data_IF_486238007871
#
_entry.id   IF_486238007871
#
_cell.length_a   1.000
_cell.length_b   1.000
_cell.length_c   1.000
_cell.angle_alpha   90.00
_cell.angle_beta   90.00
_cell.angle_gamma   90.00
#
_symmetry.space_group_name_H-M   'P 1'
#
loop_
_entity.id
_entity.type
_entity.pdbx_description
1 polymer ?
#
# COMPACT_ATOMS: atom_id res chain seq x y z
N UNK A 1 -56.06 -13.86 23.07
CA UNK A 1 -56.67 -15.67 23.47
C UNK A 1 -55.25 -16.57 22.67
N UNK A 2 -55.47 -17.21 24.15
CA UNK A 2 -54.35 -18.51 24.20
C UNK A 2 -52.81 -18.23 23.96
N UNK A 3 -52.14 -18.24 24.39
CA UNK A 3 -51.08 -19.32 25.23
C UNK A 3 -50.99 -20.66 24.75
N UNK A 4 -49.57 -21.03 24.52
CA UNK A 4 -48.94 -22.24 25.42
C UNK A 4 -47.46 -21.85 24.50
N UNK A 5 -47.13 -22.04 25.62
CA UNK A 5 -46.35 -23.43 27.09
C UNK A 5 -45.48 -24.47 26.26
N UNK A 6 -44.11 -24.77 26.07
CA UNK A 6 -43.70 -25.97 26.92
C UNK A 6 -42.53 -25.64 26.60
N UNK A 7 -41.51 -26.00 27.98
CA UNK A 7 -40.29 -26.20 28.05
C UNK A 7 -39.71 -27.61 28.48
N UNK A 8 -39.21 -28.20 27.88
CA UNK A 8 -37.60 -29.26 28.47
C UNK A 8 -36.97 -29.12 28.62
N UNK A 9 -36.45 -29.07 29.60
CA UNK A 9 -35.11 -29.96 30.14
C UNK A 9 -34.81 -30.98 30.22
N UNK A 10 -33.67 -31.65 30.08
CA UNK A 10 -32.30 -32.95 30.28
C UNK A 10 -30.83 -32.53 30.55
N UNK A 11 -30.37 -32.21 31.48
CA UNK A 11 -29.66 -33.23 32.17
C UNK A 11 -28.89 -34.00 31.26
N UNK A 12 -27.49 -33.65 31.21
CA UNK A 12 -26.44 -34.04 32.14
C UNK A 12 -25.57 -35.75 31.98
N UNK A 13 -24.56 -35.40 30.99
CA UNK A 13 -23.51 -36.16 31.72
C UNK A 13 -21.90 -35.73 31.73
N UNK A 14 -21.78 -35.66 32.52
CA UNK A 14 -19.92 -35.54 32.91
C UNK A 14 -19.14 -36.97 32.88
N UNK A 15 -17.95 -36.92 32.11
CA UNK A 15 -17.14 -37.76 32.01
C UNK A 15 -15.58 -36.98 32.30
N UNK A 16 -15.80 -37.39 32.97
CA UNK A 16 -14.02 -37.52 34.02
C UNK A 16 -13.28 -38.52 32.93
N UNK A 17 -12.20 -37.99 32.61
CA UNK A 17 -11.00 -38.88 31.88
C UNK A 17 -9.60 -38.23 32.28
N UNK A 18 -9.05 -39.26 33.62
CA UNK A 18 -7.95 -38.97 34.51
C UNK A 18 -6.99 -39.60 33.54
N UNK A 19 -5.65 -38.24 33.79
CA UNK A 19 -4.60 -38.85 33.33
C UNK A 19 -3.64 -40.25 33.19
N UNK A 20 -2.57 -39.79 32.28
CA UNK A 20 -1.13 -40.44 32.43
C UNK A 20 -0.33 -39.91 32.46
N UNK A 21 0.38 -38.89 33.25
CA UNK A 21 1.62 -38.87 33.13
C UNK A 21 3.04 -39.49 32.80
N UNK A 22 3.59 -39.66 31.41
CA UNK A 22 4.62 -40.71 31.38
C UNK A 22 5.71 -39.83 31.29
N UNK A 23 6.52 -39.62 32.84
CA UNK A 23 8.15 -38.82 32.64
C UNK A 23 8.80 -40.67 31.95
N UNK A 24 9.71 -39.78 30.56
CA UNK A 24 10.47 -40.23 30.31
C UNK A 24 11.54 -39.13 30.71
N UNK A 25 12.85 -39.83 31.44
CA UNK A 25 14.05 -39.15 31.56
C UNK A 25 15.05 -40.56 30.33
N UNK A 26 15.75 -39.19 29.92
CA UNK A 26 17.05 -39.97 29.45
C UNK A 26 18.06 -38.79 29.54
N UNK A 27 18.68 -38.73 30.10
CA UNK A 27 20.01 -39.24 30.21
C UNK A 27 21.25 -38.44 28.88
N UNK A 28 21.53 -37.60 29.27
CA UNK A 28 22.84 -36.30 28.87
C UNK A 28 23.82 -37.50 27.54
N UNK A 29 24.15 -36.55 26.98
CA UNK A 29 25.96 -36.70 26.20
C UNK A 29 25.88 -35.71 25.87
N UNK A 30 27.26 -35.08 26.50
CA UNK A 30 27.80 -34.25 26.35
C UNK A 30 29.24 -34.05 25.22
N UNK A 31 29.43 -33.26 24.44
CA UNK A 31 30.55 -33.16 23.73
C UNK A 31 29.94 -33.15 22.13
N UNK A 32 29.99 -31.40 21.58
CA UNK A 32 30.87 -30.77 21.21
C UNK A 32 31.28 -29.33 20.79
N UNK A 33 31.90 -28.42 21.54
CA UNK A 33 32.23 -27.38 21.54
C UNK A 33 32.96 -27.30 19.89
N UNK A 34 31.61 -26.71 19.00
CA UNK A 34 32.86 -26.11 17.58
C UNK A 34 32.17 -24.36 17.80
N UNK A 35 32.91 -23.42 17.70
CA UNK A 35 32.59 -22.51 17.06
C UNK A 35 32.13 -22.07 15.87
N UNK A 36 31.13 -21.88 15.37
CA UNK A 36 30.74 -21.20 14.38
C UNK A 36 30.14 -19.97 14.65
N UNK A 37 30.89 -19.26 14.47
CA UNK A 37 30.23 -17.66 14.41
C UNK A 37 29.16 -17.78 13.40
N UNK A 38 28.23 -17.09 13.99
CA UNK A 38 26.82 -16.95 13.39
C UNK A 38 26.86 -15.52 12.55
N UNK A 39 27.17 -15.37 11.46
CA UNK A 39 27.37 -14.49 10.81
C UNK A 39 26.21 -13.66 10.59
N UNK A 40 26.32 -12.69 11.19
CA UNK A 40 24.73 -11.82 11.19
C UNK A 40 24.59 -11.51 9.80
N UNK A 41 23.42 -12.04 9.23
CA UNK A 41 23.13 -11.97 8.17
C UNK A 41 22.27 -10.48 7.99
N UNK A 42 23.01 -9.80 7.79
CA UNK A 42 22.51 -8.40 7.19
C UNK A 42 21.75 -8.67 6.01
N UNK A 43 20.51 -8.98 6.18
CA UNK A 43 19.46 -9.16 5.15
C UNK A 43 19.02 -8.17 4.95
N UNK A 44 19.55 -7.42 3.98
CA UNK A 44 19.28 -6.39 3.15
C UNK A 44 17.88 -6.73 2.63
N UNK A 45 16.89 -6.97 2.93
CA UNK A 45 15.69 -6.50 2.67
C UNK A 45 15.54 -5.38 2.02
N UNK A 46 15.81 -5.21 1.00
CA UNK A 46 15.44 -3.90 0.10
C UNK A 46 13.98 -4.37 -0.03
N UNK A 47 12.79 -3.63 1.02
CA UNK A 47 11.80 -3.81 1.15
C UNK A 47 11.56 -3.46 -0.39
N UNK A 48 11.42 -3.89 -1.12
CA UNK A 48 10.87 -2.74 -2.83
C UNK A 48 9.37 -1.89 -2.42
N UNK A 49 9.81 -0.63 -2.37
CA UNK A 49 8.40 0.30 -1.48
C UNK A 49 7.68 0.23 -3.06
N UNK A 50 6.56 -0.38 -2.86
CA UNK A 50 5.61 -0.27 -3.97
C UNK A 50 4.69 0.80 -3.33
N UNK A 51 3.98 1.30 -4.46
CA UNK A 51 2.47 2.01 -4.59
C UNK A 51 1.25 1.70 -5.01
N UNK A 52 0.59 1.65 -3.93
CA UNK A 52 -0.90 1.43 -4.02
C UNK A 52 -1.99 2.79 -4.18
N UNK A 53 -3.16 2.81 -4.08
CA UNK A 53 -4.11 3.47 -4.29
C UNK A 53 -4.24 3.93 -2.33
N UNK A 54 -3.63 3.43 -1.48
CA UNK A 54 -3.79 3.77 -0.31
C UNK A 54 -2.38 4.30 0.21
N UNK A 55 -1.49 4.34 -0.52
CA UNK A 55 -0.46 4.95 -0.25
C UNK A 55 1.07 4.51 -0.74
N UNK A 56 2.24 4.77 -0.03
CA UNK A 56 3.56 4.06 -0.13
C UNK A 56 4.08 3.55 0.87
N UNK A 57 4.56 2.24 1.55
CA UNK A 57 5.13 1.95 2.64
C UNK A 57 4.65 2.60 3.78
N UNK A 58 5.13 3.20 4.80
CA UNK A 58 4.47 3.89 6.10
C UNK A 58 3.59 5.15 6.17
N UNK A 59 3.48 6.06 4.76
CA UNK A 59 2.81 6.83 4.07
C UNK A 59 1.06 6.21 3.53
N UNK A 60 0.36 6.76 4.35
CA UNK A 60 -1.06 6.30 3.91
C UNK A 60 -1.88 7.86 3.55
N UNK A 61 -2.64 7.70 2.03
CA UNK A 61 -3.53 8.66 1.98
C UNK A 61 -4.50 8.97 2.71
N UNK A 62 -5.09 10.07 3.15
CA UNK A 62 -5.52 10.50 4.55
C UNK A 62 -4.69 11.03 5.62
N UNK A 63 -3.70 10.56 5.93
CA UNK A 63 -2.35 10.88 7.07
C UNK A 63 -2.48 11.98 6.61
N UNK A 64 -1.66 12.64 7.93
CA UNK A 64 -1.84 14.20 8.09
C UNK A 64 -0.29 14.61 8.01
N UNK A 65 -0.15 15.43 7.05
CA UNK A 65 1.31 15.97 6.86
C UNK A 65 2.13 16.39 8.15
N UNK A 66 1.70 16.98 9.25
CA UNK A 66 2.28 16.80 10.65
C UNK A 66 2.77 15.29 11.02
N UNK A 67 1.45 14.63 11.11
CA UNK A 67 2.08 13.37 11.40
C UNK A 67 3.48 12.77 10.73
N UNK A 68 3.32 12.73 9.35
CA UNK A 68 4.50 12.03 8.40
C UNK A 68 6.03 13.15 8.65
N UNK A 69 5.67 14.37 8.81
CA UNK A 69 6.94 15.33 8.93
C UNK A 69 7.20 14.86 10.67
N UNK A 70 6.40 14.51 11.63
CA UNK A 70 7.00 13.95 13.14
C UNK A 70 7.27 12.84 12.87
N UNK A 71 7.49 12.09 12.14
CA UNK A 71 7.91 10.33 11.79
C UNK A 71 8.79 10.72 10.69
N UNK A 72 9.59 11.67 10.29
CA UNK A 72 10.63 11.68 9.29
C UNK A 72 10.29 11.16 8.34
N UNK A 73 9.36 11.00 7.79
CA UNK A 73 8.92 10.07 6.29
C UNK A 73 8.79 11.49 5.09
N UNK A 74 8.27 12.98 5.87
CA UNK A 74 8.17 14.19 4.70
C UNK A 74 8.63 15.52 5.23
N UNK A 75 9.93 15.94 4.14
CA UNK A 75 9.72 17.05 4.29
C UNK A 75 8.56 18.49 4.16
N UNK A 76 8.48 19.14 5.28
CA UNK A 76 7.57 20.64 5.00
C UNK A 76 8.01 21.69 3.78
N UNK A 77 7.74 22.06 3.15
CA UNK A 77 7.96 23.11 2.78
C UNK A 77 7.54 24.35 3.56
N UNK A 78 8.78 25.20 4.30
CA UNK A 78 7.59 26.57 4.82
C UNK A 78 7.31 27.70 3.86
N UNK A 79 6.98 27.27 2.69
CA UNK A 79 6.26 28.20 2.04
C UNK A 79 4.85 27.67 1.43
N UNK A 80 4.42 26.26 1.54
CA UNK A 80 3.82 25.05 1.43
C UNK A 80 1.91 26.00 1.52
N UNK A 81 1.51 25.99 0.72
CA UNK A 81 -0.11 26.96 -0.07
C UNK A 81 -0.77 25.49 1.02
N UNK A 82 -1.90 26.58 1.95
CA UNK A 82 -2.62 25.84 3.17
C UNK A 82 -3.73 24.62 2.24
N UNK A 83 -3.89 25.44 1.14
CA UNK A 83 -5.38 25.02 0.42
C UNK A 83 -4.68 23.25 -0.37
N UNK A 84 -3.64 23.37 -0.78
CA UNK A 84 -2.83 22.63 -1.79
C UNK A 84 -1.64 22.62 -2.38
N UNK A 85 -0.62 21.59 -2.40
CA UNK A 85 0.91 21.79 -2.21
C UNK A 85 1.31 20.46 -2.70
N UNK A 86 2.25 20.42 -2.61
CA UNK A 86 3.45 18.60 -2.65
C UNK A 86 4.24 19.07 -1.44
N UNK A 87 4.15 17.97 -0.89
CA UNK A 87 5.59 17.62 0.08
C UNK A 87 6.37 16.59 -0.91
N UNK A 88 7.65 16.52 -0.33
CA UNK A 88 8.64 15.27 -0.77
C UNK A 88 9.39 14.37 0.09
N UNK A 89 9.65 13.25 -0.26
CA UNK A 89 10.95 12.40 0.66
C UNK A 89 11.79 13.24 1.83
N UNK A 90 11.61 12.67 3.28
CA UNK A 90 13.04 13.60 4.25
C UNK A 90 14.07 12.63 3.49
N UNK A 91 15.20 13.15 3.80
CA UNK A 91 17.01 12.50 3.44
C UNK A 91 16.02 11.62 4.70
N UNK A 92 16.75 9.95 4.36
CA UNK A 92 16.59 9.20 5.00
C UNK A 92 15.21 8.47 5.51
N UNK A 93 14.42 9.45 5.13
CA UNK A 93 13.10 8.04 5.38
C UNK A 93 13.03 7.10 5.04
N UNK A 94 13.87 6.30 3.89
CA UNK A 94 13.39 5.22 2.99
C UNK A 94 13.14 4.99 2.09
N UNK A 95 12.16 6.31 1.48
CA UNK A 95 11.48 6.35 0.33
C UNK A 95 12.38 6.70 -0.98
N UNK A 96 11.58 6.34 -2.06
CA UNK A 96 12.36 7.23 -3.25
C UNK A 96 12.60 8.21 -3.13
N UNK A 97 13.34 9.26 -3.76
CA UNK A 97 13.56 10.49 -3.54
C UNK A 97 12.59 11.30 -5.00
N UNK A 98 12.25 10.44 -5.53
CA UNK A 98 11.49 11.00 -7.06
C UNK A 98 9.36 10.66 -6.94
N UNK A 99 9.43 10.52 -5.57
CA UNK A 99 7.72 10.25 -5.09
C UNK A 99 7.33 11.89 -4.69
N UNK A 100 5.84 12.05 -5.23
CA UNK A 100 5.46 13.44 -4.86
C UNK A 100 4.18 13.46 -4.17
N UNK A 101 4.03 14.33 -2.79
CA UNK A 101 3.30 13.77 -2.25
C UNK A 101 1.95 14.76 -2.45
N UNK A 102 0.86 14.77 -3.02
CA UNK A 102 -0.38 16.22 -3.02
C UNK A 102 -0.59 16.20 -1.54
N UNK A 103 -1.14 17.59 -0.93
CA UNK A 103 -1.32 17.61 0.36
C UNK A 103 -2.31 18.37 -0.16
N UNK A 104 -3.88 18.50 0.36
CA UNK A 104 -4.75 19.09 0.31
C UNK A 104 -5.07 19.33 1.51
N UNK A 105 -5.11 20.55 1.90
CA UNK A 105 -5.91 21.23 3.47
C UNK A 105 -4.97 20.02 4.68
N UNK A 106 -4.09 20.10 4.76
CA UNK A 106 -3.36 19.34 5.89
C UNK A 106 -2.88 18.04 5.29
N UNK A 107 -3.40 17.12 4.12
CA UNK A 107 -3.89 15.75 4.38
C UNK A 107 -3.30 15.46 2.96
N UNK A 108 -2.57 14.32 3.28
CA UNK A 108 -1.55 13.14 1.68
C UNK A 108 -2.94 12.99 1.57
N UNK A 109 -3.25 13.30 -0.23
CA UNK A 109 -4.30 13.00 -0.80
C UNK A 109 -4.28 12.33 -2.31
N UNK A 110 -2.84 12.19 -2.19
CA UNK A 110 -1.77 11.33 -3.45
C UNK A 110 -0.54 11.04 -3.83
N UNK A 111 0.02 10.08 -3.86
CA UNK A 111 1.46 9.67 -4.33
C UNK A 111 1.70 10.02 -6.27
N UNK A 112 2.21 10.98 -6.57
CA UNK A 112 2.65 11.03 -7.79
C UNK A 112 4.39 9.99 -8.27
N UNK A 113 4.26 9.38 -9.34
CA UNK A 113 5.39 9.10 -9.81
C UNK A 113 5.73 9.31 -11.13
N UNK A 114 6.49 10.15 -10.89
CA UNK A 114 6.79 10.66 -12.39
C UNK A 114 8.10 10.28 -13.29
N UNK A 115 9.29 9.93 -12.61
CA UNK A 115 10.77 8.87 -12.44
C UNK A 115 10.67 7.87 -11.97
N UNK A 116 11.63 7.33 -12.37
CA UNK A 116 12.66 6.03 -11.54
C UNK A 116 11.49 4.75 -12.35
N UNK A 117 12.14 3.66 -10.85
CA UNK A 117 11.84 2.13 -10.99
C UNK A 117 10.73 1.80 -10.13
N UNK A 118 10.40 2.49 -9.17
CA UNK A 118 9.13 2.84 -8.25
C UNK A 118 7.82 1.59 -8.95
N UNK A 119 7.26 0.54 -8.45
CA UNK A 119 6.00 -0.18 -9.20
C UNK A 119 5.14 -0.09 -8.50
N UNK A 120 3.94 -0.37 -9.06
CA UNK A 120 2.71 -0.64 -8.14
C UNK A 120 2.90 -1.79 -7.48
N UNK A 121 2.03 -2.43 -6.21
CA UNK A 121 1.85 -4.21 -5.60
C UNK A 121 1.61 -4.91 -7.01
N UNK A 122 1.00 -4.21 -8.14
CA UNK A 122 0.73 -5.37 -9.11
C UNK A 122 1.83 -5.75 -9.75
N UNK A 123 2.99 -4.68 -9.54
CA UNK A 123 4.19 -4.76 -10.45
C UNK A 123 4.01 -4.05 -11.84
N UNK A 124 2.82 -2.92 -12.22
CA UNK A 124 3.05 -2.12 -12.87
C UNK A 124 4.10 -1.07 -12.77
N UNK A 125 4.65 -0.48 -13.92
CA UNK A 125 6.00 0.99 -13.68
C UNK A 125 5.81 1.68 -14.91
N UNK A 126 6.81 2.77 -14.62
CA UNK A 126 6.89 3.29 -16.00
C UNK A 126 7.70 2.66 -16.91
N UNK A 127 7.43 2.80 -17.90
CA UNK A 127 8.04 2.01 -19.33
C UNK A 127 7.00 0.96 -19.78
N UNK A 128 6.07 0.55 -18.74
CA UNK A 128 5.50 -0.80 -19.41
C UNK A 128 4.66 -0.19 -20.58
N UNK A 129 4.37 -1.24 -21.57
CA UNK A 129 3.54 -1.21 -22.47
C UNK A 129 1.73 -0.82 -21.44
N UNK A 130 0.90 -0.47 -22.56
CA UNK A 130 -0.81 -0.12 -22.44
C UNK A 130 -1.20 -1.93 -22.51
N UNK A 131 -0.23 -2.37 -23.24
CA UNK A 131 -1.09 -3.69 -23.21
C UNK A 131 -0.85 -4.60 -22.03
N UNK A 132 0.94 -4.29 -21.35
CA UNK A 132 0.86 -4.75 -20.08
C UNK A 132 -0.44 -4.55 -18.87
N UNK A 133 -0.37 -2.81 -18.87
CA UNK A 133 -0.92 -2.46 -17.52
C UNK A 133 -2.96 -3.65 -18.34
N UNK A 134 -3.40 -3.87 -19.62
CA UNK A 134 -4.35 -4.36 -19.62
C UNK A 134 -4.45 -6.04 -18.74
N UNK A 135 -2.94 -6.50 -19.67
CA UNK A 135 -2.58 -7.66 -18.91
C UNK A 135 -2.62 -7.52 -17.41
N UNK A 136 -2.16 -6.84 -16.65
CA UNK A 136 -2.03 -6.72 -15.07
C UNK A 136 -3.75 -6.64 -14.38
N UNK A 137 -4.68 -5.64 -14.97
CA UNK A 137 -5.32 -4.66 -14.52
C UNK A 137 -6.63 -5.40 -14.91
N UNK A 138 -7.14 -6.15 -16.47
CA UNK A 138 -7.81 -6.74 -17.01
C UNK A 138 -9.05 -5.64 -17.19
N UNK A 139 -10.16 -6.03 -16.64
CA UNK A 139 -11.44 -5.55 -16.14
C UNK A 139 -11.75 -4.28 -15.63
N UNK A 140 -10.61 -4.02 -14.61
CA UNK A 140 -10.51 -2.75 -14.11
C UNK A 140 -10.30 -1.81 -14.27
N UNK A 141 -9.40 -1.94 -15.43
CA UNK A 141 -8.82 -1.00 -16.39
C UNK A 141 -10.03 0.12 -17.21
N UNK A 142 -9.54 1.34 -16.99
CA UNK A 142 -10.56 2.21 -17.88
C UNK A 142 -10.09 3.02 -18.51
N UNK A 143 -10.21 3.37 -19.58
CA UNK A 143 -9.29 3.88 -20.80
C UNK A 143 -10.00 5.22 -21.16
N UNK A 144 -9.59 6.79 -21.15
CA UNK A 144 -9.86 7.97 -21.41
C UNK A 144 -8.61 8.47 -22.64
N UNK A 145 -8.91 9.36 -23.16
CA UNK A 145 -8.35 9.97 -24.32
C UNK A 145 -7.92 11.52 -23.17
N UNK A 146 -6.28 11.50 -23.33
CA UNK A 146 -5.60 12.39 -22.67
C UNK A 146 -5.52 13.83 -23.32
N UNK A 147 -5.75 14.70 -21.70
CA UNK A 147 -6.67 15.84 -21.84
C UNK A 147 -5.40 17.16 -22.89
N UNK A 148 -4.18 16.93 -23.17
CA UNK A 148 -4.02 17.81 -23.98
C UNK A 148 -3.34 17.27 -25.51
N UNK A 149 -2.74 15.79 -24.82
CA UNK A 149 -1.81 15.62 -26.04
C UNK A 149 -2.74 14.35 -27.00
N UNK A 150 -3.26 14.74 -28.44
CA UNK A 150 -4.11 13.81 -29.00
C UNK A 150 -2.92 12.16 -29.23
N UNK A 151 -3.87 11.25 -28.82
CA UNK A 151 -3.18 9.99 -29.11
C UNK A 151 -2.74 9.32 -27.39
N UNK A 152 -2.03 10.30 -26.49
CA UNK A 152 -1.85 9.63 -25.53
C UNK A 152 -3.13 9.36 -24.55
N UNK A 153 -3.74 8.71 -23.49
CA UNK A 153 -4.19 8.15 -22.48
C UNK A 153 -3.98 8.20 -21.29
N UNK A 154 -4.98 8.46 -20.71
CA UNK A 154 -5.40 7.26 -19.18
C UNK A 154 -5.43 6.68 -18.84
N UNK A 155 -4.52 5.50 -18.59
CA UNK A 155 -5.52 4.16 -17.73
C UNK A 155 -6.04 4.46 -16.38
N UNK A 156 -6.98 3.84 -16.15
CA UNK A 156 -7.06 4.20 -14.48
C UNK A 156 -7.42 2.61 -14.46
N UNK A 157 -7.11 2.73 -12.76
CA UNK A 157 -7.62 1.32 -12.30
C UNK A 157 -8.50 1.83 -10.67
N UNK A 158 -9.39 1.16 -11.49
CA UNK A 158 -10.99 1.26 -10.17
C UNK A 158 -10.89 0.92 -9.23
N UNK A 159 -11.61 -0.81 -9.76
CA UNK A 159 -10.80 -2.32 -8.97
C UNK A 159 -11.85 -2.08 -7.79
N UNK A 160 -11.50 -2.52 -6.85
CA UNK A 160 -12.39 -2.56 -5.21
C UNK A 160 -12.15 -1.43 -4.52
N UNK A 161 -11.35 -0.70 -4.87
CA UNK A 161 -11.10 0.45 -4.13
C UNK A 161 -11.73 2.18 -4.75
N UNK A 162 -12.01 1.48 -6.07
CA UNK A 162 -13.67 2.82 -6.31
C UNK A 162 -14.77 2.81 -5.55
N UNK A 163 -14.73 2.00 -4.87
CA UNK A 163 -16.10 1.90 -3.65
C UNK A 163 -15.16 2.96 -2.31
N UNK A 164 -14.00 2.95 -2.14
CA UNK A 164 -13.57 3.67 -1.48
C UNK A 164 -12.88 4.72 -1.78
N UNK A 165 -13.81 5.06 -2.88
CA UNK A 165 -13.02 6.90 -3.17
C UNK A 165 -11.60 6.87 -3.95
N UNK A 166 -10.78 5.98 -4.25
CA UNK A 166 -9.37 5.93 -4.38
C UNK A 166 -9.16 5.49 -6.20
N UNK A 167 -8.17 5.50 -6.38
CA UNK A 167 -7.63 4.97 -8.01
C UNK A 167 -6.20 5.28 -8.02
N UNK A 168 -5.50 4.27 -8.87
CA UNK A 168 -4.08 4.45 -10.05
C UNK A 168 -4.64 5.12 -10.77
N UNK A 169 -4.01 5.94 -11.70
CA UNK A 169 -3.89 6.55 -12.69
C UNK A 169 -2.53 6.59 -13.51
N UNK A 170 -2.63 6.36 -14.36
CA UNK A 170 -1.33 5.94 -15.32
C UNK A 170 -1.59 6.66 -16.71
N UNK A 171 -0.39 7.52 -17.08
CA UNK A 171 -0.43 8.60 -18.01
C UNK A 171 0.36 7.95 -19.32
N UNK A 172 0.07 7.55 -19.84
CA UNK A 172 0.51 6.84 -21.30
C UNK A 172 0.94 7.88 -22.81
N UNK A 173 1.99 7.58 -23.23
CA UNK A 173 2.39 7.93 -24.59
C UNK A 173 1.91 7.39 -25.89
N UNK A 174 0.46 7.08 -25.42
CA UNK A 174 -0.35 6.48 -26.30
C UNK A 174 0.02 4.99 -27.13
N UNK A 175 2.02 4.86 -25.69
CA UNK A 175 2.51 2.84 -26.02
C UNK A 175 2.97 2.54 -24.48
N UNK A 176 3.57 3.47 -23.98
CA UNK A 176 4.26 3.77 -22.80
C UNK A 176 4.05 4.42 -21.86
N UNK A 177 3.71 3.97 -20.51
CA UNK A 177 3.41 4.83 -19.30
C UNK A 177 4.75 5.77 -19.39
N UNK A 178 4.50 6.77 -18.69
CA UNK A 178 5.40 8.36 -18.56
C UNK A 178 5.28 8.64 -17.16
N UNK A 179 4.37 8.27 -16.58
CA UNK A 179 4.10 8.58 -14.88
C UNK A 179 2.80 7.69 -14.44
N UNK A 180 2.65 7.95 -13.37
CA UNK A 180 1.58 7.52 -12.54
C UNK A 180 1.26 8.15 -11.47
N UNK A 181 -0.04 8.15 -11.08
CA UNK A 181 -0.57 8.90 -9.45
C UNK A 181 -1.27 7.80 -9.18
N UNK A 182 -1.24 7.84 -8.14
CA UNK A 182 -2.37 6.77 -6.86
C UNK A 182 -2.69 7.61 -5.67
N UNK A 183 -3.98 7.45 -5.38
CA UNK A 183 -4.80 8.10 -4.05
C UNK A 183 -6.18 8.28 -4.13
N UNK A 184 -6.60 9.52 -3.65
CA UNK A 184 -8.11 9.64 -3.23
C UNK A 184 -8.79 10.43 -4.72
N UNK A 185 -9.98 9.95 -4.84
CA UNK A 185 -10.87 10.50 -5.81
C UNK A 185 -11.84 11.60 -5.30
N UNK A 186 -11.30 13.05 -5.71
CA UNK A 186 -11.37 13.16 -7.23
C UNK A 186 -9.71 13.69 -6.98
N UNK A 187 -8.87 13.90 -6.27
CA UNK A 187 -7.49 14.35 -6.67
C UNK A 187 -6.52 13.65 -7.46
N UNK A 188 -6.62 12.06 -7.22
CA UNK A 188 -5.80 11.64 -8.44
C UNK A 188 -5.97 11.33 -9.59
N UNK A 189 -7.64 12.66 -9.58
CA UNK A 189 -7.70 12.51 -11.83
C UNK A 189 -7.03 14.42 -11.62
N UNK A 190 -6.54 14.81 -10.82
CA UNK A 190 -6.23 16.18 -11.26
C UNK A 190 -5.00 16.40 -11.98
N UNK A 191 -5.19 16.53 -13.13
CA UNK A 191 -4.23 16.68 -14.09
C UNK A 191 -3.06 17.65 -13.98
N UNK A 192 -3.70 18.77 -13.54
CA UNK A 192 -2.82 20.17 -13.67
C UNK A 192 -2.48 19.70 -11.92
N UNK A 193 -2.78 19.12 -11.02
CA UNK A 193 -2.05 19.15 -9.46
C UNK A 193 -2.73 19.68 -8.67
N UNK A 194 -1.72 21.07 -8.03
CA UNK A 194 -2.24 21.74 -7.13
C UNK A 194 -2.14 23.92 -8.12
N UNK A 195 -1.81 23.47 -9.61
CA UNK A 195 -2.25 24.31 -10.03
C UNK A 195 -3.40 25.34 -10.40
#
# INVERSE_FOLDING_TARGET
MVMNRAAAKLLGFWAMIVVASVAYACKGNEQIRNGSATKAGSGDTLSSTTVNEDGVGQIQVGMTLDDAVSQGLLNRNPSMNSECDYAYPAVGSGLPDDLGFMIVKGKIVRVDVDTGAVTTDDGAKIGDSEDRLRTIYGDELQESPHKYNPGWHYMTVMGDSASQGKAIVFETDGKKVTRYRAGQLPQVQWVEGCG
#
